data_IF_602758522229
#
_entry.id   IF_602758522229
#
_cell.length_a   1.000
_cell.length_b   1.000
_cell.length_c   1.000
_cell.angle_alpha   90.00
_cell.angle_beta   90.00
_cell.angle_gamma   90.00
#
_symmetry.space_group_name_H-M   'P 1'
#
loop_
_entity.id
_entity.type
_entity.pdbx_description
1 polymer ?
#
# COMPACT_ATOMS: atom_id res chain seq x y z
N UNK A 1 -43.31 32.71 11.23
CA UNK A 1 -41.91 33.23 11.63
C UNK A 1 -40.59 32.08 11.86
N UNK A 2 -41.03 31.65 13.65
CA UNK A 2 -39.66 31.12 14.48
C UNK A 2 -39.99 29.99 13.91
N UNK A 3 -41.10 28.95 13.35
CA UNK A 3 -41.58 27.70 12.86
C UNK A 3 -40.59 27.59 11.18
N UNK A 4 -40.51 28.41 10.70
CA UNK A 4 -39.62 27.98 9.60
C UNK A 4 -38.28 28.36 9.60
N UNK A 5 -37.87 29.20 10.04
CA UNK A 5 -36.03 29.53 10.74
C UNK A 5 -36.30 27.91 11.38
N UNK A 6 -36.83 27.52 12.21
CA UNK A 6 -36.63 26.15 13.12
C UNK A 6 -36.28 24.69 11.85
N UNK A 7 -36.79 24.94 10.95
CA UNK A 7 -36.93 24.13 9.96
C UNK A 7 -35.70 24.41 8.53
N UNK A 8 -35.71 25.59 8.54
CA UNK A 8 -34.40 25.53 7.64
C UNK A 8 -32.79 25.62 8.22
N UNK A 9 -32.86 25.45 9.53
CA UNK A 9 -31.77 25.10 10.52
C UNK A 9 -31.71 23.79 10.39
N UNK A 10 -32.95 23.29 10.96
CA UNK A 10 -32.67 21.46 10.35
C UNK A 10 -32.22 20.85 9.13
N UNK A 11 -32.85 21.31 8.55
CA UNK A 11 -32.16 20.70 6.86
C UNK A 11 -30.91 21.42 6.98
N UNK A 12 -30.65 22.45 7.20
CA UNK A 12 -29.02 22.93 7.04
C UNK A 12 -28.13 21.62 7.74
N UNK A 13 -28.53 21.61 9.05
CA UNK A 13 -27.73 21.17 9.93
C UNK A 13 -27.74 19.78 9.35
N UNK A 14 -28.44 18.81 8.68
CA UNK A 14 -28.81 17.61 7.89
C UNK A 14 -27.88 17.59 6.86
N UNK A 15 -27.93 18.75 5.88
CA UNK A 15 -27.09 18.78 5.20
C UNK A 15 -25.65 18.73 4.91
N UNK A 16 -25.48 19.60 6.25
CA UNK A 16 -23.77 19.21 6.72
C UNK A 16 -23.22 18.16 7.54
N UNK A 17 -24.20 17.58 8.15
CA UNK A 17 -24.02 16.47 8.78
C UNK A 17 -23.53 15.21 7.73
N UNK A 18 -24.41 15.15 6.97
CA UNK A 18 -24.54 14.04 5.78
C UNK A 18 -23.40 14.67 4.58
N UNK A 19 -22.71 15.71 4.99
CA UNK A 19 -21.17 16.64 4.04
C UNK A 19 -20.21 15.83 5.03
N UNK A 20 -20.08 15.45 6.14
CA UNK A 20 -19.01 15.13 7.13
C UNK A 20 -19.10 13.34 6.80
N UNK A 21 -19.98 12.86 6.18
CA UNK A 21 -20.47 11.12 5.98
C UNK A 21 -19.46 10.98 4.61
N UNK A 22 -19.45 11.69 3.77
CA UNK A 22 -18.93 11.76 2.53
C UNK A 22 -17.78 11.94 2.37
N UNK A 23 -16.84 12.32 3.35
CA UNK A 23 -15.48 12.76 3.41
C UNK A 23 -15.16 11.20 2.97
N UNK A 24 -14.22 11.08 1.90
CA UNK A 24 -13.06 9.59 1.82
C UNK A 24 -12.17 9.82 3.06
N UNK A 25 -12.40 8.62 4.00
CA UNK A 25 -11.19 8.00 4.49
C UNK A 25 -9.97 8.43 3.72
N UNK A 26 -9.19 9.72 4.19
CA UNK A 26 -7.96 9.68 3.11
C UNK A 26 -7.42 8.54 3.49
N UNK A 27 -7.03 7.81 2.57
CA UNK A 27 -5.81 6.73 2.40
C UNK A 27 -4.88 7.26 2.73
N UNK A 28 -4.33 7.33 3.95
CA UNK A 28 -2.94 7.76 4.62
C UNK A 28 -1.75 6.87 3.81
N UNK A 29 -1.74 5.88 3.22
CA UNK A 29 -1.32 5.05 2.41
C UNK A 29 -1.01 5.16 1.38
N UNK A 30 0.02 6.26 0.60
CA UNK A 30 0.64 5.94 -0.60
C UNK A 30 1.79 4.90 -0.65
N UNK A 31 1.19 3.90 -1.33
CA UNK A 31 1.96 2.71 -1.55
C UNK A 31 2.96 3.07 -2.43
N UNK A 32 3.61 3.94 -3.05
CA UNK A 32 4.58 4.10 -3.46
C UNK A 32 5.58 4.56 -2.68
N UNK A 33 5.34 5.67 -1.98
CA UNK A 33 5.95 6.49 -0.95
C UNK A 33 6.62 5.44 0.36
N UNK A 34 5.32 4.35 0.68
CA UNK A 34 5.57 3.34 1.82
C UNK A 34 6.91 1.94 0.63
N UNK A 35 6.42 1.82 -0.36
CA UNK A 35 7.78 0.94 -0.96
C UNK A 35 8.97 1.53 -1.00
N UNK A 36 8.95 2.81 -1.35
CA UNK A 36 10.38 3.43 -1.13
C UNK A 36 11.29 3.83 0.19
N UNK A 37 10.35 3.81 1.07
CA UNK A 37 10.92 3.94 2.32
C UNK A 37 11.06 2.26 3.55
N UNK A 38 10.42 1.28 2.95
CA UNK A 38 10.43 -0.12 3.31
C UNK A 38 11.10 -1.16 2.48
N UNK A 39 11.72 -0.94 0.84
CA UNK A 39 11.41 -1.78 0.40
C UNK A 39 13.00 -1.82 -0.64
N UNK A 40 12.42 -0.40 -1.04
CA UNK A 40 13.75 0.10 -2.19
C UNK A 40 15.03 -0.05 -1.76
N UNK A 41 15.49 0.23 -0.40
CA UNK A 41 16.67 -0.16 0.22
C UNK A 41 17.62 -1.59 -0.32
N UNK A 42 16.97 -2.54 -0.73
CA UNK A 42 17.20 -3.69 -0.68
C UNK A 42 16.79 -3.95 -3.07
N UNK A 43 15.03 -3.36 -3.21
CA UNK A 43 14.46 -4.19 -3.96
C UNK A 43 14.44 -3.23 -5.16
N UNK A 44 15.52 -1.81 -4.57
CA UNK A 44 15.29 -0.57 -5.66
C UNK A 44 14.04 -0.22 -6.07
N UNK A 45 14.01 1.61 -6.35
CA UNK A 45 12.55 1.93 -7.16
C UNK A 45 12.19 1.15 -8.02
N UNK A 46 12.85 0.55 -8.54
CA UNK A 46 12.01 -0.01 -10.28
C UNK A 46 11.81 -1.61 -9.77
N UNK A 47 12.19 -2.51 -8.37
CA UNK A 47 11.86 -3.45 -8.09
C UNK A 47 12.95 -4.38 -8.68
N UNK A 48 13.92 -3.84 -9.49
CA UNK A 48 15.46 -5.14 -10.02
C UNK A 48 16.04 -5.50 -8.93
N UNK A 49 16.05 -4.57 -7.34
CA UNK A 49 17.38 -5.14 -6.79
C UNK A 49 18.67 -4.68 -6.83
N UNK A 50 19.04 -3.62 -8.39
CA UNK A 50 20.02 -2.87 -8.53
C UNK A 50 20.61 -2.16 -7.37
N UNK A 51 20.65 -2.34 -5.74
CA UNK A 51 21.55 -1.33 -5.06
C UNK A 51 22.72 -1.99 -4.10
N UNK A 52 23.61 -1.26 -3.75
CA UNK A 52 24.26 -2.36 -3.45
C UNK A 52 24.11 -2.86 -2.05
N UNK A 53 22.99 -2.86 -1.55
CA UNK A 53 22.49 -3.80 -0.59
C UNK A 53 21.75 -4.90 -0.91
N UNK A 54 21.25 -4.61 -2.17
CA UNK A 54 20.40 -6.01 -2.54
C UNK A 54 21.46 -6.69 -3.24
N UNK A 55 22.43 -6.38 -4.41
CA UNK A 55 23.82 -7.04 -4.67
C UNK A 55 24.11 -7.75 -3.73
N UNK A 56 24.13 -7.48 -2.47
CA UNK A 56 25.19 -8.05 -1.53
C UNK A 56 24.12 -8.95 -0.89
N UNK A 57 22.71 -8.78 -0.86
CA UNK A 57 22.20 -9.86 -0.12
C UNK A 57 21.90 -10.95 -1.29
N UNK A 58 21.57 -10.54 -2.65
CA UNK A 58 21.48 -11.15 -3.94
C UNK A 58 19.57 -11.37 -4.09
N UNK A 59 19.44 -10.14 -3.60
CA UNK A 59 18.00 -9.80 -3.73
C UNK A 59 17.26 -10.75 -4.92
N UNK A 60 16.18 -11.25 -5.24
CA UNK A 60 16.00 -11.69 -6.24
C UNK A 60 15.16 -10.24 -6.99
N UNK A 61 15.25 -9.80 -8.49
CA UNK A 61 14.69 -8.97 -9.52
C UNK A 61 12.99 -9.36 -9.04
N UNK A 62 12.25 -8.41 -8.51
CA UNK A 62 10.83 -8.40 -8.48
C UNK A 62 9.94 -8.33 -9.79
N UNK A 63 10.54 -8.07 -10.66
CA UNK A 63 9.66 -8.01 -12.27
C UNK A 63 10.72 -9.78 -13.03
N UNK A 64 11.05 -10.49 -12.37
CA UNK A 64 11.52 -11.32 -13.03
C UNK A 64 10.09 -12.49 -13.02
N UNK A 65 10.43 -13.39 -14.03
CA UNK A 65 9.02 -14.55 -14.23
C UNK A 65 9.12 -15.25 -12.98
N UNK A 66 10.10 -15.57 -12.44
CA UNK A 66 10.53 -16.33 -11.38
C UNK A 66 9.43 -16.18 -10.09
N UNK A 67 9.45 -14.33 -10.07
CA UNK A 67 8.74 -13.85 -9.26
C UNK A 67 6.92 -13.52 -9.45
N UNK A 68 6.61 -13.25 -10.17
CA UNK A 68 5.59 -12.69 -11.11
C UNK A 68 4.86 -14.20 -11.65
N UNK A 69 5.32 -15.28 -11.47
CA UNK A 69 4.82 -16.55 -11.49
C UNK A 69 3.76 -16.74 -10.13
N UNK A 70 4.45 -16.16 -8.92
CA UNK A 70 3.56 -16.80 -7.31
C UNK A 70 2.59 -15.72 -7.57
N UNK A 71 1.83 -16.78 -6.77
CA UNK A 71 0.20 -16.13 -6.54
C UNK A 71 0.70 -15.35 -5.74
N UNK A 72 -0.32 -13.83 -5.40
CA UNK A 72 -0.82 -13.10 -4.50
C UNK A 72 -0.60 -13.44 -3.08
N UNK A 73 -1.38 -14.14 -2.69
CA UNK A 73 -1.65 -15.21 -1.41
C UNK A 73 0.06 -15.77 -0.96
N UNK A 74 1.06 -16.09 -2.06
CA UNK A 74 2.74 -16.62 -1.61
C UNK A 74 3.34 -15.43 -1.62
N UNK A 75 3.08 -14.30 -2.60
CA UNK A 75 3.62 -12.77 -2.25
C UNK A 75 3.35 -12.15 -1.02
N UNK A 76 2.56 -12.06 -0.83
CA UNK A 76 1.81 -12.21 0.72
C UNK A 76 2.68 -12.19 2.09
N UNK A 77 2.00 -13.90 1.89
CA UNK A 77 3.11 -14.71 2.88
C UNK A 77 4.77 -14.30 3.19
N UNK A 78 5.31 -14.68 2.10
CA UNK A 78 6.80 -13.96 1.77
C UNK A 78 7.07 -12.66 2.77
N UNK A 79 6.10 -11.72 2.47
CA UNK A 79 6.30 -10.51 2.70
C UNK A 79 6.18 -10.32 4.35
N UNK A 80 4.73 -11.18 4.56
CA UNK A 80 4.22 -10.77 5.99
C UNK A 80 5.28 -11.59 6.96
N UNK A 81 5.81 -13.02 6.36
CA UNK A 81 6.53 -13.37 7.55
C UNK A 81 7.90 -13.87 7.24
N UNK A 82 8.62 -12.96 5.74
CA UNK A 82 9.99 -12.78 5.35
C UNK A 82 10.26 -14.26 5.07
N UNK A 83 11.76 -14.15 4.05
CA UNK A 83 12.03 -14.96 3.81
C UNK A 83 13.22 -15.34 3.29
N UNK A 84 13.99 -15.83 4.03
CA UNK A 84 15.62 -15.69 4.00
C UNK A 84 16.13 -14.56 4.66
N UNK A 85 16.72 -13.65 3.78
CA UNK A 85 17.37 -12.34 4.56
C UNK A 85 16.17 -11.27 4.15
N UNK A 86 15.23 -11.79 4.12
CA UNK A 86 14.14 -10.11 3.80
C UNK A 86 12.98 -10.74 5.38
N UNK A 87 13.21 -9.60 5.67
CA UNK A 87 12.48 -9.43 7.23
C UNK A 87 10.96 -9.57 7.26
N UNK A 88 10.68 -9.88 8.07
CA UNK A 88 9.22 -10.05 8.37
C UNK A 88 8.46 -8.12 8.52
N UNK A 89 7.33 -8.47 7.83
CA UNK A 89 6.50 -6.84 8.38
C UNK A 89 5.45 -7.58 8.70
N UNK A 90 5.17 -8.68 9.49
CA UNK A 90 3.88 -8.43 10.43
C UNK A 90 4.27 -7.74 11.88
N UNK A 91 3.14 -7.35 11.96
CA UNK A 91 3.19 -6.39 13.08
C UNK A 91 3.79 -4.39 12.92
N UNK A 92 4.40 -4.47 12.15
CA UNK A 92 4.72 -3.54 11.15
C UNK A 92 3.92 -2.70 10.30
N UNK A 93 3.26 -3.77 9.55
CA UNK A 93 2.77 -3.22 7.99
C UNK A 93 1.52 -4.05 8.64
N UNK A 94 0.13 -3.35 7.97
CA UNK A 94 -1.00 -3.70 8.03
C UNK A 94 -1.13 -4.77 7.02
N UNK A 95 -2.45 -5.64 7.46
CA UNK A 95 -2.63 -6.98 6.09
C UNK A 95 -3.41 -6.08 5.06
N UNK A 96 -3.60 -4.87 4.91
CA UNK A 96 -3.97 -4.02 3.90
C UNK A 96 -2.80 -3.40 2.76
N UNK A 97 -1.74 -2.71 3.73
CA UNK A 97 -0.65 -2.07 3.64
C UNK A 97 0.09 -3.47 2.47
N UNK A 98 0.72 -4.63 3.19
CA UNK A 98 0.73 -5.61 2.34
C UNK A 98 -0.09 -6.17 1.19
N UNK A 99 -1.01 -6.09 1.27
CA UNK A 99 -1.87 -6.32 -0.32
C UNK A 99 -1.72 -5.31 -1.48
N UNK A 100 -1.51 -3.51 -0.77
CA UNK A 100 -1.35 -3.48 -2.03
C UNK A 100 0.06 -2.99 -2.67
N UNK A 101 1.16 -2.95 -1.56
CA UNK A 101 2.36 -3.45 -1.52
C UNK A 101 2.77 -4.57 -2.39
N UNK A 102 1.85 -5.70 -3.00
CA UNK A 102 2.29 -6.69 -3.64
C UNK A 102 1.38 -6.42 -4.88
N UNK A 103 0.64 -5.65 -5.08
CA UNK A 103 -0.30 -4.72 -6.27
C UNK A 103 1.06 -4.18 -6.98
N UNK A 104 1.38 -3.23 -6.03
CA UNK A 104 2.83 -2.60 -6.66
C UNK A 104 3.70 -2.75 -7.60
N UNK A 105 4.20 -4.55 -6.58
CA UNK A 105 5.08 -4.80 -7.16
C UNK A 105 5.04 -5.71 -8.59
N UNK A 106 3.22 -5.99 -8.71
CA UNK A 106 2.75 -6.32 -10.37
C UNK A 106 3.08 -5.31 -11.60
N UNK A 107 2.67 -3.77 -10.69
CA UNK A 107 2.67 -2.52 -11.88
C UNK A 107 4.06 -2.48 -11.95
N UNK A 108 4.78 -2.33 -10.95
CA UNK A 108 6.76 -2.78 -11.15
C UNK A 108 6.61 -3.34 -12.64
N UNK A 109 6.51 -4.56 -12.35
CA UNK A 109 6.79 -5.50 -13.67
C UNK A 109 6.33 -5.15 -14.96
N UNK A 110 4.88 -4.38 -15.25
CA UNK A 110 4.30 -3.90 -16.27
C UNK A 110 5.44 -2.52 -17.13
N UNK A 111 5.96 -1.88 -16.28
CA UNK A 111 7.36 -0.93 -16.61
C UNK A 111 8.35 -1.48 -17.04
N UNK A 112 8.87 -2.56 -17.22
CA UNK A 112 10.11 -3.25 -17.04
C UNK A 112 10.16 -2.96 -19.22
#
# INVERSE_FOLDING_TARGET
MKLGLLRIAVVVFLLFAMLLLVLPAGRADDTPALYKSKCAMCHAADGSGDTPTGKAMKVTDLRSDAVQKQTDAQLIASTTDGKNKMPAFKGKLTDAQIKDLVKYVRELAKKK
#
